data_IF_124855299564
#
_entry.id   IF_124855299564
#
_cell.length_a   1.000
_cell.length_b   1.000
_cell.length_c   1.000
_cell.angle_alpha   90.00
_cell.angle_beta   90.00
_cell.angle_gamma   90.00
#
_symmetry.space_group_name_H-M   'P 1'
#
loop_
_entity.id
_entity.type
_entity.pdbx_description
1 polymer ?
#
# COMPACT_ATOMS: atom_id res chain seq x y z
N UNK A 1 18.71 -5.88 -10.42
CA UNK A 1 18.09 -6.89 -9.57
C UNK A 1 16.92 -6.12 -9.13
N UNK A 2 15.88 -7.15 -9.44
CA UNK A 2 14.43 -6.92 -8.62
C UNK A 2 14.30 -7.17 -7.44
N UNK A 3 13.76 -5.98 -6.71
CA UNK A 3 13.07 -6.05 -5.25
C UNK A 3 11.69 -6.61 -5.20
N UNK A 4 11.39 -7.36 -4.24
CA UNK A 4 9.88 -7.99 -3.95
C UNK A 4 9.40 -7.04 -2.64
N UNK A 5 8.56 -6.30 -3.10
CA UNK A 5 7.51 -5.56 -2.17
C UNK A 5 6.41 -5.59 -2.04
N UNK A 6 5.57 -5.61 -0.97
CA UNK A 6 4.55 -6.05 -0.31
C UNK A 6 3.63 -4.59 -0.43
N UNK A 7 2.05 -4.61 -0.86
CA UNK A 7 1.28 -3.46 -0.80
C UNK A 7 -0.59 -4.06 -0.34
N UNK A 8 -1.13 -3.87 0.58
CA UNK A 8 -2.17 -3.99 0.87
C UNK A 8 -3.08 -2.77 0.84
N UNK A 9 -4.55 -3.28 -0.14
CA UNK A 9 -5.27 -2.60 -0.60
C UNK A 9 -6.64 -3.76 -0.24
N UNK A 10 -8.32 -2.63 -0.73
CA UNK A 10 -9.40 -3.11 -1.07
C UNK A 10 -9.28 -4.42 -2.51
N UNK A 11 -10.37 -5.14 -2.66
CA UNK A 11 -10.33 -5.89 -3.74
C UNK A 11 -10.59 -5.27 -4.41
N UNK A 12 -11.31 -3.98 -4.51
CA UNK A 12 -11.54 -3.19 -5.73
C UNK A 12 -10.23 -2.50 -6.43
N UNK A 13 -9.55 -1.72 -5.26
CA UNK A 13 -8.52 -0.98 -5.39
C UNK A 13 -7.18 -2.46 -6.17
N UNK A 14 -7.11 -3.49 -5.67
CA UNK A 14 -6.11 -4.26 -5.85
C UNK A 14 -6.43 -4.75 -7.42
N UNK A 15 -7.60 -4.94 -8.10
CA UNK A 15 -7.77 -4.67 -9.07
C UNK A 15 -7.81 -4.22 -10.34
N UNK A 16 -8.11 -2.61 -9.96
CA UNK A 16 -8.04 -1.48 -10.61
C UNK A 16 -6.17 -1.51 -10.69
N UNK A 17 -5.67 -1.31 -9.71
CA UNK A 17 -3.94 -1.25 -9.68
C UNK A 17 -3.13 -2.61 -10.67
N UNK A 18 -3.80 -3.76 -10.46
CA UNK A 18 -3.52 -5.02 -11.78
C UNK A 18 -3.78 -4.27 -13.24
N UNK A 19 -4.74 -3.48 -13.57
CA UNK A 19 -5.35 -3.26 -14.41
C UNK A 19 -4.84 -1.75 -15.22
N UNK A 20 -4.85 -1.14 -14.14
CA UNK A 20 -4.61 0.57 -14.72
C UNK A 20 -2.96 0.66 -14.38
N UNK A 21 -2.10 0.13 -12.86
CA UNK A 21 -1.06 0.55 -12.27
C UNK A 21 -1.77 1.36 -10.83
N UNK A 22 -0.93 1.31 -10.56
CA UNK A 22 -0.81 2.53 -9.38
C UNK A 22 -1.21 3.90 -9.45
N UNK A 23 -2.00 4.19 -8.76
CA UNK A 23 -2.19 5.95 -8.20
C UNK A 23 -2.43 6.63 -7.41
N UNK A 24 -1.44 7.94 -7.60
CA UNK A 24 -0.96 8.66 -6.03
C UNK A 24 -1.96 8.77 -4.86
N UNK A 25 -2.02 8.20 -3.90
CA UNK A 25 -2.72 8.76 -2.84
C UNK A 25 -2.33 8.97 -1.88
N UNK A 26 -3.21 10.26 -1.31
CA UNK A 26 -2.55 10.93 0.39
C UNK A 26 -2.93 9.67 1.15
N UNK A 27 -1.75 10.07 2.08
CA UNK A 27 -1.60 9.13 2.90
C UNK A 27 -1.30 9.40 4.55
N UNK A 28 -2.60 10.10 5.71
CA UNK A 28 -2.12 10.84 6.21
C UNK A 28 -1.44 9.38 7.59
N UNK A 29 -0.25 9.25 7.78
CA UNK A 29 0.37 8.69 8.84
C UNK A 29 0.70 9.46 9.77
N UNK A 30 0.11 10.56 10.63
CA UNK A 30 0.09 11.07 11.69
C UNK A 30 1.58 11.88 11.57
N UNK A 31 2.25 11.81 10.48
CA UNK A 31 3.29 12.91 10.66
C UNK A 31 3.70 14.16 10.78
N UNK A 32 3.83 15.08 11.51
CA UNK A 32 4.45 16.04 11.46
C UNK A 32 5.10 17.09 11.35
N UNK A 33 5.09 18.31 10.98
CA UNK A 33 6.10 19.00 9.85
C UNK A 33 7.01 19.43 10.83
N UNK A 34 8.44 18.95 10.93
CA UNK A 34 9.23 19.58 11.41
C UNK A 34 9.35 20.66 12.11
N UNK A 35 8.77 21.61 11.02
CA UNK A 35 9.12 23.03 11.02
C UNK A 35 8.11 23.67 11.19
N UNK A 36 6.64 23.01 11.11
CA UNK A 36 5.46 24.24 11.77
C UNK A 36 4.56 23.44 12.18
N UNK A 37 4.91 22.08 12.73
CA UNK A 37 4.14 20.92 13.61
C UNK A 37 2.80 20.73 13.33
N UNK A 38 2.75 20.81 11.79
CA UNK A 38 1.23 20.73 11.24
C UNK A 38 1.62 19.16 11.12
N UNK A 39 0.23 18.33 10.57
CA UNK A 39 -0.31 17.39 10.67
C UNK A 39 0.22 17.12 8.50
N UNK A 40 0.92 16.52 8.34
CA UNK A 40 1.83 16.03 6.55
C UNK A 40 1.13 14.78 6.16
N UNK A 41 0.30 14.70 4.97
CA UNK A 41 0.20 13.98 4.32
C UNK A 41 1.35 13.61 3.87
N UNK A 42 1.29 12.42 3.07
CA UNK A 42 2.97 11.74 2.19
C UNK A 42 1.61 11.48 0.77
N UNK A 43 1.42 11.71 -0.02
CA UNK A 43 0.86 11.46 -1.69
C UNK A 43 2.41 10.35 -2.11
N UNK A 44 1.78 9.49 -2.58
CA UNK A 44 2.41 8.04 -2.99
C UNK A 44 1.59 6.88 -2.73
N UNK A 45 2.46 5.84 -3.15
CA UNK A 45 2.22 4.36 -3.01
C UNK A 45 3.06 3.91 -1.96
N UNK A 46 2.14 3.83 -1.10
CA UNK A 46 3.50 2.69 0.27
C UNK A 46 3.65 1.29 -0.16
N UNK A 47 4.62 1.01 0.01
CA UNK A 47 5.23 -0.56 -0.38
C UNK A 47 6.21 -0.78 1.22
N UNK A 48 6.15 -2.21 1.31
CA UNK A 48 6.67 -2.67 2.45
C UNK A 48 7.31 -4.12 2.26
N UNK A 49 8.46 -4.20 3.23
CA UNK A 49 9.56 -5.13 2.75
C UNK A 49 9.24 -7.19 3.08
N UNK A 50 8.01 -6.73 3.64
CA UNK A 50 7.24 -8.04 3.97
C UNK A 50 5.54 -7.58 4.24
N UNK A 51 4.58 -8.93 3.85
CA UNK A 51 3.35 -8.85 3.93
C UNK A 51 2.91 -7.86 4.96
N UNK A 52 2.20 -7.16 5.32
CA UNK A 52 1.21 -6.58 6.25
C UNK A 52 -0.17 -7.13 6.48
N UNK A 53 0.09 -7.92 8.04
CA UNK A 53 -0.95 -8.23 8.36
C UNK A 53 -1.73 -7.77 8.60
N UNK A 54 -3.70 -7.99 8.79
CA UNK A 54 -4.49 -7.12 9.17
C UNK A 54 -4.52 -6.21 10.53
N UNK A 55 -3.95 -6.44 10.91
CA UNK A 55 -3.93 -6.74 12.36
C UNK A 55 -2.73 -5.52 12.93
N UNK A 56 -1.73 -4.90 12.03
CA UNK A 56 -0.73 -3.93 11.90
C UNK A 56 -0.74 -2.96 11.53
N UNK A 57 -2.34 -2.16 11.56
CA UNK A 57 -3.08 -0.91 11.02
C UNK A 57 -3.24 -0.61 9.94
N UNK A 58 -2.74 -1.06 9.11
CA UNK A 58 -3.51 -1.17 7.61
C UNK A 58 -4.51 -1.59 7.37
N UNK A 59 -6.20 -1.20 7.12
CA UNK A 59 -6.94 -2.19 6.33
C UNK A 59 -6.81 -2.66 5.22
N UNK A 60 -7.27 -3.74 4.27
CA UNK A 60 -7.53 -3.96 3.07
C UNK A 60 -7.65 -5.67 3.20
N UNK A 61 -8.65 -5.96 2.62
CA UNK A 61 -8.67 -7.14 2.34
C UNK A 61 -8.08 -7.83 0.83
N UNK A 62 -7.06 -7.28 0.44
CA UNK A 62 -5.95 -8.18 -0.88
C UNK A 62 -4.68 -7.67 -0.08
N UNK A 63 -3.73 -8.26 -0.63
CA UNK A 63 -2.23 -8.04 -0.66
C UNK A 63 -1.94 -8.21 -2.00
N UNK A 64 -1.14 -7.62 -2.62
CA UNK A 64 -0.53 -7.27 -3.79
C UNK A 64 0.92 -7.51 -3.45
N UNK A 65 1.48 -8.33 -4.26
CA UNK A 65 3.17 -8.29 -4.40
C UNK A 65 3.17 -7.34 -5.20
N UNK A 66 4.60 -6.49 -5.31
CA UNK A 66 4.97 -5.32 -6.12
C UNK A 66 6.40 -6.00 -6.78
N UNK A 67 6.84 -6.32 -7.86
CA UNK A 67 8.20 -6.59 -8.15
C UNK A 67 9.05 -5.46 -9.10
N UNK A 68 10.00 -4.67 -8.26
CA UNK A 68 10.39 -3.63 -8.47
C UNK A 68 11.86 -3.73 -9.55
N UNK A 69 11.79 -3.43 -10.38
CA UNK A 69 13.56 -3.46 -11.16
C UNK A 69 14.64 -2.28 -10.28
N UNK A 70 14.08 -2.39 -9.02
CA UNK A 70 14.85 -1.16 -8.75
C UNK A 70 15.66 -1.76 -7.17
N UNK A 71 16.91 -1.26 -7.17
CA UNK A 71 17.94 -1.82 -5.78
C UNK A 71 17.67 -1.18 -4.27
N UNK A 72 17.54 -1.90 -3.88
CA UNK A 72 17.12 -1.58 -2.46
C UNK A 72 18.07 -0.02 -1.78
N UNK A 73 19.27 0.19 -2.80
CA UNK A 73 20.06 1.56 -2.57
C UNK A 73 19.36 2.52 -2.65
N UNK A 74 18.46 2.48 -4.46
CA UNK A 74 17.68 3.08 -4.94
C UNK A 74 16.27 3.65 -4.26
N UNK A 75 15.40 2.70 -3.71
CA UNK A 75 14.71 2.53 -2.50
C UNK A 75 14.99 3.65 -1.30
N UNK A 76 15.87 2.97 -0.93
CA UNK A 76 17.03 3.61 0.59
C UNK A 76 16.37 5.54 0.84
N UNK A 77 16.27 6.36 -0.67
CA UNK A 77 15.59 7.72 -0.17
C UNK A 77 14.21 7.81 0.26
N UNK A 78 13.72 6.55 -0.56
CA UNK A 78 12.12 6.54 -0.50
C UNK A 78 11.39 6.05 1.31
N UNK A 79 12.67 5.95 1.81
CA UNK A 79 12.35 4.59 2.98
C UNK A 79 11.59 5.58 4.27
N UNK A 80 10.91 5.10 4.81
CA UNK A 80 10.35 6.07 6.07
C UNK A 80 10.66 5.44 7.53
N UNK A 81 11.55 5.45 7.83
CA UNK A 81 12.15 4.83 8.72
C UNK A 81 11.71 5.32 10.22
N UNK A 82 11.21 3.77 11.03
CA UNK A 82 10.19 4.38 12.48
C UNK A 82 8.82 4.24 12.47
N UNK A 83 8.05 4.60 11.20
CA UNK A 83 6.53 4.21 11.19
C UNK A 83 5.54 3.04 11.43
N UNK A 84 6.68 1.81 11.32
CA UNK A 84 5.81 0.41 11.81
C UNK A 84 6.83 -0.10 12.89
N UNK A 85 6.50 -0.74 13.52
CA UNK A 85 6.91 -1.75 14.33
C UNK A 85 7.62 -2.72 13.29
N UNK A 86 8.87 -3.22 13.86
CA UNK A 86 9.72 -4.40 12.53
C UNK A 86 9.03 -4.39 10.95
N UNK A 87 8.87 -3.70 10.41
CA UNK A 87 8.80 -3.46 8.92
C UNK A 87 9.69 -2.49 8.49
N UNK A 88 10.03 -2.16 7.33
CA UNK A 88 10.50 -1.31 6.35
C UNK A 88 9.13 -0.58 5.20
N UNK A 89 9.05 0.71 5.78
CA UNK A 89 8.25 1.33 5.00
C UNK A 89 8.89 2.26 3.34
N UNK A 90 8.59 1.71 2.40
CA UNK A 90 8.68 2.66 1.32
C UNK A 90 7.49 4.11 0.70
N UNK A 91 7.76 5.24 0.84
CA UNK A 91 7.06 5.54 0.06
C UNK A 91 7.33 6.14 -1.64
N UNK A 92 6.90 5.61 -2.65
CA UNK A 92 7.11 6.16 -3.62
C UNK A 92 6.02 6.83 -4.74
N UNK A 93 6.23 7.43 -5.81
CA UNK A 93 5.43 8.07 -6.41
C UNK A 93 4.89 6.60 -7.77
N UNK A 94 3.74 6.80 -7.72
CA UNK A 94 3.20 5.88 -8.78
C UNK A 94 3.41 5.65 -10.28
N UNK A 95 4.09 7.04 -10.88
CA UNK A 95 4.65 6.59 -11.97
C UNK A 95 6.02 5.77 -11.82
N UNK A 96 6.51 6.29 -10.88
CA UNK A 96 7.91 5.39 -10.53
C UNK A 96 7.95 3.99 -10.69
N UNK A 97 6.39 3.53 -9.89
CA UNK A 97 6.41 2.41 -9.71
C UNK A 97 5.68 1.43 -10.82
N UNK A 98 4.94 2.20 -11.61
CA UNK A 98 4.49 1.87 -12.87
C UNK A 98 5.23 1.27 -13.53
N UNK A 99 5.89 2.71 -14.17
CA UNK A 99 7.57 2.45 -14.95
C UNK A 99 8.46 1.49 -14.57
N UNK A 100 8.53 1.11 -12.95
CA UNK A 100 10.27 0.15 -12.74
C UNK A 100 9.11 -1.20 -12.61
N UNK A 101 7.92 -1.14 -11.97
CA UNK A 101 7.74 -2.38 -10.92
C UNK A 101 6.02 -2.74 -11.97
N UNK A 102 5.93 -4.02 -11.20
CA UNK A 102 4.93 -4.82 -11.31
C UNK A 102 3.69 -5.18 -10.28
N UNK A 103 2.90 -4.93 -10.00
CA UNK A 103 1.80 -5.45 -8.88
C UNK A 103 1.48 -6.82 -10.05
N UNK A 104 1.51 -7.85 -8.74
CA UNK A 104 0.41 -9.32 -8.68
C UNK A 104 -0.51 -9.46 -7.60
N UNK A 105 -1.51 -9.47 -7.77
CA UNK A 105 -2.63 -9.81 -7.22
C UNK A 105 -1.72 -11.43 -5.43
N UNK A 106 -1.34 -11.49 -4.71
CA UNK A 106 -0.66 -12.29 -3.85
C UNK A 106 -1.84 -13.33 -3.17
N UNK A 107 -2.78 -12.68 -2.49
CA UNK A 107 -3.97 -12.95 -1.14
C UNK A 107 -5.17 -12.00 -1.80
N UNK A 108 -5.84 -12.92 -1.56
CA UNK A 108 -7.46 -11.88 -1.47
C UNK A 108 -8.15 -12.54 -0.68
N UNK A 109 -8.33 -11.67 0.42
CA UNK A 109 -9.20 -13.01 1.62
C UNK A 109 -10.89 -12.55 1.22
N UNK A 110 -11.70 -13.07 0.75
CA UNK A 110 -13.08 -13.05 -0.23
C UNK A 110 -14.04 -13.01 1.13
N UNK A 111 -13.96 -13.15 2.27
CA UNK A 111 -14.65 -13.53 3.40
C UNK A 111 -14.99 -11.98 3.86
N UNK A 112 -14.57 -10.95 3.71
CA UNK A 112 -14.94 -9.11 3.71
C UNK A 112 -16.21 -9.33 3.09
N UNK A 113 -16.36 -9.95 1.38
CA UNK A 113 -17.14 -9.13 0.43
C UNK A 113 -18.48 -9.14 0.55
N UNK A 114 -19.17 -9.60 1.87
CA UNK A 114 -20.72 -10.15 1.73
C UNK A 114 -21.35 -9.40 2.82
N UNK A 115 -20.79 -8.56 3.36
CA UNK A 115 -21.54 -7.72 4.59
C UNK A 115 -22.15 -6.46 3.85
N UNK A 116 -22.81 -6.13 2.69
CA UNK A 116 -23.24 -4.87 2.23
C UNK A 116 -24.45 -5.46 1.07
N UNK A 117 -25.09 -6.26 1.33
CA UNK A 117 -26.31 -6.82 1.09
C UNK A 117 -27.30 -7.89 1.79
N UNK A 118 -27.25 -7.35 3.10
CA UNK A 118 -28.48 -8.12 3.41
C UNK A 118 -29.21 -7.32 4.85
N UNK A 119 -29.57 -6.40 4.62
CA UNK A 119 -30.24 -4.97 5.56
C UNK A 119 -31.16 -4.50 4.62
N UNK A 120 -31.91 -5.83 3.31
CA UNK A 120 -33.40 -4.96 2.80
C UNK A 120 -34.23 -5.98 2.18
N UNK A 121 -34.98 -6.17 3.37
CA UNK A 121 -36.21 -7.10 3.34
C UNK A 121 -36.19 -7.57 4.91
N UNK A 122 -37.03 -6.94 5.75
CA UNK A 122 -37.67 -7.16 7.34
C UNK A 122 -39.31 -6.58 6.80
N UNK A 123 -39.97 -7.43 6.77
CA UNK A 123 -41.23 -7.09 6.22
C UNK A 123 -42.37 -5.82 6.52
#
# INVERSE_FOLDING_TARGET
MSTVLFHRTSIAEARSIVQHGFEDVDWDFGLKDARTGEDTVVTGVWLTDRPIGRDEGIDGDALLEVTVDLTEEELKPFELEGMLWDTQLWIASAELINAHGKARILEVDPRTSWWHEALDTEE
#
